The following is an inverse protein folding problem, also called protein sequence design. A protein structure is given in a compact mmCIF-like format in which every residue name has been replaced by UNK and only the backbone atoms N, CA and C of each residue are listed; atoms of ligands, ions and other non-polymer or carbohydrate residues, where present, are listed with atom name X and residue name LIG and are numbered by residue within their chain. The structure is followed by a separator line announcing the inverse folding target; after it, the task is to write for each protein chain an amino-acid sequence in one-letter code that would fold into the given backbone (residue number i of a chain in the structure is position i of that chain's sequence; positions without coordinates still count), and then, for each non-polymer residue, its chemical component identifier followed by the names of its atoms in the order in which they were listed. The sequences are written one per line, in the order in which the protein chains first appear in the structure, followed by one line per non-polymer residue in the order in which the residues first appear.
data_IF_862690294831
#
_entry.id   IF_862690294831
#
_cell.length_a   1.000
_cell.length_b   1.000
_cell.length_c   1.000
_cell.angle_alpha   90.00
_cell.angle_beta   90.00
_cell.angle_gamma   90.00
#
_symmetry.space_group_name_H-M   'P 1'
#
loop_
_entity.id
_entity.type
_entity.pdbx_description
1 polymer ?
#
# COMPACT_ATOMS: atom_id res chain seq x y z
N UNK A 1 9.95 4.52 -12.30
CA UNK A 1 10.42 3.63 -11.67
C UNK A 1 11.59 2.87 -12.30
N UNK A 2 12.44 2.15 -11.90
CA UNK A 2 13.67 1.55 -12.77
C UNK A 2 12.88 0.66 -13.21
N UNK A 3 13.86 -0.68 -13.23
CA UNK A 3 13.81 -1.82 -13.81
C UNK A 3 13.68 -2.92 -12.17
N UNK A 4 14.77 -2.53 -11.37
CA UNK A 4 14.63 -3.27 -10.34
C UNK A 4 13.01 -3.24 -9.83
N UNK A 5 12.88 -1.69 -9.56
CA UNK A 5 11.98 -1.18 -8.58
C UNK A 5 10.33 -2.15 -9.14
N UNK A 6 10.17 -1.68 -10.90
CA UNK A 6 9.18 -2.98 -11.99
C UNK A 6 8.83 -4.04 -11.41
N UNK A 7 10.74 -4.72 -11.24
CA UNK A 7 10.04 -6.98 -10.93
C UNK A 7 9.99 -6.34 -9.68
N UNK A 8 9.99 -5.79 -8.36
CA UNK A 8 9.49 -5.80 -7.07
C UNK A 8 7.75 -5.47 -6.66
N UNK A 9 7.89 -4.29 -7.62
CA UNK A 9 6.43 -3.92 -7.53
C UNK A 9 5.13 -5.21 -7.95
N UNK A 10 5.91 -5.92 -9.12
CA UNK A 10 4.94 -6.87 -9.34
C UNK A 10 5.45 -8.22 -9.03
N UNK A 11 5.94 -8.30 -7.74
CA UNK A 11 6.31 -9.87 -7.03
C UNK A 11 7.43 -10.62 -7.85
N UNK A 12 7.65 -10.36 -8.60
CA UNK A 12 9.33 -10.85 -9.29
C UNK A 12 10.32 -11.36 -8.64
N UNK A 13 10.57 -12.17 -7.30
CA UNK A 13 11.57 -12.08 -6.14
C UNK A 13 12.57 -13.13 -6.98
N UNK A 14 12.70 -13.69 -7.92
CA UNK A 14 13.49 -14.52 -8.63
C UNK A 14 14.30 -13.04 -9.25
N UNK A 15 13.94 -12.60 -10.21
CA UNK A 15 14.81 -11.19 -10.90
C UNK A 15 15.05 -10.10 -9.98
N UNK A 16 14.65 -10.08 -8.55
CA UNK A 16 15.39 -9.43 -7.51
C UNK A 16 16.66 -9.97 -7.03
N UNK A 17 16.75 -11.36 -6.75
CA UNK A 17 17.49 -12.03 -6.03
C UNK A 17 18.53 -11.99 -7.36
N UNK A 18 18.47 -11.69 -7.94
CA UNK A 18 19.65 -11.65 -9.66
C UNK A 18 20.38 -10.41 -9.48
N UNK A 19 19.29 -9.27 -9.71
CA UNK A 19 19.40 -7.84 -10.03
C UNK A 19 20.33 -7.13 -8.67
N UNK A 20 20.36 -7.32 -7.56
CA UNK A 20 20.41 -7.35 -6.39
C UNK A 20 22.11 -7.57 -5.66
N UNK A 21 22.62 -8.13 -7.20
CA UNK A 21 24.00 -8.73 -7.13
C UNK A 21 25.22 -8.05 -7.88
N UNK A 22 24.21 -7.06 -8.22
CA UNK A 22 24.74 -6.21 -9.93
C UNK A 22 25.47 -4.70 -9.52
N UNK A 23 26.56 -4.85 -9.51
CA UNK A 23 27.69 -3.35 -8.78
C UNK A 23 26.78 -2.10 -9.42
N UNK A 24 26.29 -2.35 -10.73
CA UNK A 24 25.51 -1.10 -11.26
C UNK A 24 24.28 -0.74 -10.45
N UNK A 25 23.78 -1.28 -9.47
CA UNK A 25 22.44 -1.23 -8.28
C UNK A 25 23.14 -1.12 -7.28
N UNK A 26 22.78 0.82 -7.07
CA UNK A 26 23.42 1.16 -5.72
C UNK A 26 22.53 0.68 -4.40
N UNK A 27 23.45 0.46 -3.28
CA UNK A 27 22.64 0.11 -2.15
C UNK A 27 21.36 0.48 -1.60
N UNK A 28 21.02 1.77 -1.63
CA UNK A 28 20.07 2.27 -1.59
C UNK A 28 19.26 1.89 -2.30
N UNK A 29 19.19 1.07 -3.64
CA UNK A 29 17.57 0.79 -4.60
C UNK A 29 17.61 -0.43 -4.37
N UNK A 30 18.84 -1.31 -4.01
CA UNK A 30 18.33 -2.72 -3.54
C UNK A 30 17.78 -2.45 -2.27
N UNK A 31 18.05 -1.69 -1.47
CA UNK A 31 17.05 -1.86 -0.05
C UNK A 31 15.72 -1.49 -0.61
N UNK A 32 15.56 -0.46 -1.22
CA UNK A 32 13.70 -0.48 -1.58
C UNK A 32 13.70 -0.88 -2.59
N UNK A 33 14.07 -1.96 -3.37
CA UNK A 33 13.40 -3.16 -4.44
C UNK A 33 13.04 -4.02 -3.15
N UNK A 34 13.45 -4.43 -2.09
CA UNK A 34 13.61 -6.15 -1.17
C UNK A 34 12.81 -5.08 -0.28
N UNK A 35 12.77 -3.75 0.02
CA UNK A 35 11.29 -3.45 0.54
C UNK A 35 9.69 -3.50 0.10
N UNK A 36 10.18 -2.80 -1.22
CA UNK A 36 9.25 -2.77 -2.21
C UNK A 36 8.50 -4.17 -2.38
N UNK A 37 9.33 -4.96 -3.03
CA UNK A 37 9.46 -6.63 -2.83
C UNK A 37 8.14 -7.28 -1.86
N UNK A 38 8.72 -7.06 -0.76
CA UNK A 38 8.29 -7.78 0.87
C UNK A 38 6.65 -7.06 0.62
N UNK A 39 6.74 -5.64 0.86
CA UNK A 39 5.39 -4.79 0.25
C UNK A 39 4.51 -5.71 -0.43
N UNK A 40 4.79 -5.76 -1.84
CA UNK A 40 3.87 -6.03 -2.33
C UNK A 40 3.43 -7.86 -2.41
N UNK A 41 4.44 -8.89 -1.37
CA UNK A 41 3.84 -10.06 -1.49
C UNK A 41 3.33 -10.08 -0.09
N UNK A 42 3.13 -9.15 0.98
CA UNK A 42 1.93 -8.89 1.92
C UNK A 42 0.83 -8.38 1.58
N UNK A 43 0.60 -7.40 -0.16
CA UNK A 43 -1.14 -7.24 -0.30
C UNK A 43 -1.10 -7.65 -2.22
N UNK A 44 -0.78 -8.40 -2.52
CA UNK A 44 -0.57 -9.35 -3.62
C UNK A 44 -2.20 -9.95 -3.72
N UNK A 45 -2.35 -9.94 -5.19
CA UNK A 45 -4.04 -11.18 -4.85
C UNK A 45 -3.91 -12.61 -5.33
N UNK A 46 -2.97 -12.23 -5.89
CA UNK A 46 -2.14 -14.01 -6.97
C UNK A 46 -1.24 -14.39 -5.82
N UNK A 47 -0.26 -13.47 -5.85
CA UNK A 47 1.02 -13.88 -4.93
C UNK A 47 1.39 -13.66 -3.83
N UNK A 48 0.02 -14.01 -3.17
CA UNK A 48 0.15 -13.36 -0.99
C UNK A 48 0.91 -14.35 -0.42
N UNK A 49 2.35 -13.94 0.19
CA UNK A 49 3.00 -14.97 0.83
C UNK A 49 3.42 -14.02 1.70
N UNK A 50 3.13 -14.08 3.29
CA UNK A 50 3.30 -13.22 4.32
C UNK A 50 4.80 -13.81 5.10
N UNK A 51 5.72 -15.41 4.82
CA UNK A 51 6.74 -15.48 4.66
C UNK A 51 7.80 -14.79 3.85
N UNK A 52 7.29 -14.61 2.43
CA UNK A 52 8.59 -13.76 1.95
C UNK A 52 8.28 -12.59 1.83
N UNK A 53 7.02 -11.67 2.65
CA UNK A 53 7.13 -10.50 2.89
C UNK A 53 7.93 -10.12 3.98
N UNK A 54 7.73 -11.14 5.20
CA UNK A 54 8.92 -10.77 6.29
C UNK A 54 9.99 -10.87 5.72
N UNK A 55 10.69 -11.76 5.01
CA UNK A 55 12.01 -12.25 4.70
C UNK A 55 12.51 -11.49 4.03
N UNK A 56 11.69 -10.73 2.80
CA UNK A 56 12.61 -9.47 2.12
C UNK A 56 12.22 -7.98 3.54
N UNK A 57 11.53 -8.25 3.86
CA UNK A 57 11.45 -7.21 4.81
C UNK A 57 12.94 -7.13 5.67
N UNK A 58 12.97 -8.00 5.88
CA UNK A 58 14.26 -8.42 6.83
C UNK A 58 16.07 -8.21 5.95
N UNK A 59 15.37 -8.95 4.91
CA UNK A 59 17.04 -8.83 4.49
C UNK A 59 17.16 -7.37 3.65
N UNK A 60 16.34 -6.17 3.77
CA UNK A 60 16.54 -4.84 3.45
C UNK A 60 16.83 -3.86 4.39
N UNK A 61 16.78 -4.68 5.64
CA UNK A 61 16.68 -4.37 7.05
C UNK A 61 18.11 -4.58 7.71
N UNK A 62 18.42 -5.70 6.83
CA UNK A 62 19.59 -6.16 7.29
C UNK A 62 20.90 -5.65 6.51
N UNK A 63 20.73 -5.11 5.43
CA UNK A 63 21.25 -4.09 4.69
C UNK A 63 21.13 -2.62 4.74
N UNK A 64 20.56 -2.13 5.25
CA UNK A 64 20.34 -0.80 6.21
C UNK A 64 21.40 -0.84 7.18
N UNK A 65 21.87 -1.58 7.90
CA UNK A 65 22.69 -1.67 9.15
C UNK A 65 23.70 -2.69 8.71
N UNK A 66 23.97 -3.26 7.65
CA UNK A 66 25.38 -3.31 7.09
C UNK A 66 26.71 -2.97 7.45
N UNK A 67 26.96 -1.83 7.75
CA UNK A 67 27.57 -0.47 7.87
C UNK A 67 27.07 0.10 9.28
N UNK A 68 27.88 -0.80 10.63
CA UNK A 68 27.45 -0.35 11.82
C UNK A 68 27.61 1.42 12.35
N UNK A 69 28.45 2.59 11.43
CA UNK A 69 29.35 3.39 12.18
C UNK A 69 28.60 3.73 11.03
N UNK A 70 27.35 3.72 9.38
CA UNK A 70 26.67 4.48 9.23
C UNK A 70 25.27 3.94 8.46
N UNK A 71 24.69 3.45 9.23
CA UNK A 71 23.49 2.80 9.01
C UNK A 71 22.31 3.99 7.66
N UNK A 72 22.32 3.46 7.12
CA UNK A 72 20.92 4.19 5.73
C UNK A 72 19.88 4.46 6.47
N UNK A 73 19.33 4.61 7.34
CA UNK A 73 17.84 5.32 7.92
C UNK A 73 16.87 5.20 6.84
N UNK A 74 15.99 4.66 7.46
CA UNK A 74 14.15 4.78 6.71
C UNK A 74 14.28 6.83 6.90
N UNK A 75 13.40 7.25 5.65
CA UNK A 75 12.78 8.28 6.14
C UNK A 75 11.30 8.25 6.84
N UNK A 76 11.71 9.25 7.76
CA UNK A 76 9.92 9.01 8.90
C UNK A 76 8.95 10.17 7.72
N UNK A 77 7.87 9.22 7.78
CA UNK A 77 6.81 9.83 6.93
C UNK A 77 5.51 9.93 8.15
N UNK A 78 4.83 10.66 7.65
CA UNK A 78 3.39 11.28 8.68
C UNK A 78 2.57 9.64 8.80
N UNK A 79 2.42 9.13 10.07
CA UNK A 79 1.49 7.92 9.86
C UNK A 79 -0.03 8.50 9.10
N UNK A 80 -0.15 7.33 8.29
CA UNK A 80 -1.82 6.92 7.70
C UNK A 80 -3.05 6.91 8.68
N UNK A 81 -3.98 7.63 8.86
CA UNK A 81 -5.15 6.96 9.65
C UNK A 81 -5.46 5.55 9.16
N UNK A 82 -5.45 5.44 7.88
CA UNK A 82 -6.08 4.65 7.10
C UNK A 82 -5.48 3.09 7.54
N UNK A 83 -3.76 3.29 7.74
CA UNK A 83 -3.20 2.24 7.84
C UNK A 83 -2.86 2.39 9.36
N UNK A 84 -3.93 2.61 10.37
CA UNK A 84 -4.31 2.90 11.42
C UNK A 84 -2.90 3.39 12.41
N UNK A 85 -2.43 4.23 11.44
CA UNK A 85 -1.61 5.28 11.93
C UNK A 85 -0.14 4.50 11.96
N UNK A 86 -0.09 3.36 11.36
CA UNK A 86 1.22 2.62 11.55
C UNK A 86 2.45 3.55 11.31
N UNK A 87 3.72 3.49 12.26
CA UNK A 87 4.59 4.48 12.18
C UNK A 87 5.45 2.62 11.69
N UNK A 88 6.15 3.06 10.67
CA UNK A 88 7.14 2.06 9.90
C UNK A 88 8.23 1.65 10.94
N UNK A 89 8.75 0.34 11.16
CA UNK A 89 9.38 0.09 11.88
C UNK A 89 11.00 0.78 11.27
N UNK A 90 11.59 1.08 12.14
CA UNK A 90 12.82 1.80 11.68
C UNK A 90 14.18 0.34 12.21
N UNK A 91 14.01 -0.49 12.80
CA UNK A 91 15.43 -1.13 13.58
C UNK A 91 14.70 -2.58 13.26
N UNK A 92 15.58 -3.12 13.01
CA UNK A 92 15.76 -5.18 13.21
C UNK A 92 14.78 -5.42 14.26
N UNK A 93 14.78 -5.15 15.40
CA UNK A 93 14.03 -5.39 16.55
C UNK A 93 12.85 -4.68 16.27
N UNK A 94 12.50 -3.92 15.64
CA UNK A 94 10.92 -3.42 15.45
C UNK A 94 10.35 -4.50 14.75
N UNK A 95 10.87 -4.78 13.73
CA UNK A 95 10.29 -5.68 12.44
C UNK A 95 10.32 -7.13 12.99
N UNK A 96 11.71 -7.72 13.87
CA UNK A 96 11.34 -9.18 14.10
C UNK A 96 10.03 -9.20 15.33
N UNK A 97 9.79 -8.12 16.49
CA UNK A 97 8.63 -7.84 17.29
C UNK A 97 7.28 -8.08 16.46
N UNK A 98 7.33 -7.34 15.08
CA UNK A 98 5.84 -8.08 14.25
C UNK A 98 6.50 -9.03 13.09
N UNK A 99 7.05 -9.98 13.10
CA UNK A 99 6.81 -11.23 12.15
C UNK A 99 5.66 -12.52 12.89
N UNK A 100 5.28 -12.14 13.95
CA UNK A 100 3.97 -13.06 14.26
C UNK A 100 2.70 -11.99 13.81
N UNK A 101 2.99 -10.88 13.79
CA UNK A 101 1.50 -9.78 13.60
C UNK A 101 1.10 -9.92 12.11
N UNK A 102 0.18 -10.73 11.87
CA UNK A 102 -0.27 -10.59 10.25
C UNK A 102 -0.75 -9.33 9.57
N UNK A 103 -1.69 -8.85 10.96
CA UNK A 103 -2.39 -7.01 10.73
C UNK A 103 -0.72 -6.21 10.69
N UNK A 104 0.08 -6.43 11.53
CA UNK A 104 1.45 -5.52 11.71
C UNK A 104 1.80 -5.50 10.45
N UNK A 105 2.56 -6.54 9.90
CA UNK A 105 3.02 -7.20 8.90
C UNK A 105 2.21 -5.85 7.42
N UNK A 106 0.88 -6.35 7.08
CA UNK A 106 -0.10 -6.06 6.14
C UNK A 106 0.30 -4.39 6.09
N UNK A 107 0.08 -3.70 7.88
CA UNK A 107 0.35 -2.02 7.67
C UNK A 107 1.46 -1.79 7.57
N UNK A 108 2.30 -2.26 7.69
CA UNK A 108 4.01 -1.81 8.00
C UNK A 108 4.20 -1.90 6.02
N UNK A 109 3.35 -2.72 5.16
CA UNK A 109 3.55 -3.15 3.99
C UNK A 109 3.27 -1.98 3.07
N UNK A 110 2.25 -1.08 3.36
CA UNK A 110 1.34 -0.25 3.01
C UNK A 110 2.11 0.62 3.23
N UNK A 111 2.82 1.18 4.17
CA UNK A 111 3.50 2.38 4.70
C UNK A 111 4.94 2.34 3.72
N UNK A 112 5.74 1.19 3.89
CA UNK A 112 6.61 0.67 2.64
C UNK A 112 6.42 1.32 1.12
N UNK A 113 4.85 0.37 0.93
CA UNK A 113 5.00 0.87 -0.48
C UNK A 113 4.44 2.51 -1.00
N UNK A 114 3.58 3.23 -0.28
CA UNK A 114 3.65 4.57 -0.01
C UNK A 114 4.87 5.38 -0.12
N UNK A 115 5.75 4.91 1.08
CA UNK A 115 6.95 5.78 1.06
C UNK A 115 8.00 5.98 -0.25
N UNK A 116 8.08 4.38 -0.44
CA UNK A 116 8.93 3.97 -1.45
C UNK A 116 8.66 4.44 -2.67
N UNK A 117 7.37 4.39 -3.25
CA UNK A 117 6.44 4.86 -4.63
C UNK A 117 6.51 5.94 -4.15
N UNK A 118 6.00 6.58 -3.61
CA UNK A 118 4.99 8.17 -3.23
C UNK A 118 3.55 8.03 -3.71
N UNK A 119 2.82 9.08 -3.37
CA UNK A 119 1.46 9.34 -3.27
C UNK A 119 1.02 9.23 -4.79
N UNK A 120 1.89 9.84 -5.28
CA UNK A 120 1.74 10.41 -6.81
C UNK A 120 1.58 9.27 -8.04
N UNK A 121 1.98 7.54 -7.26
CA UNK A 121 2.33 6.60 -7.80
C UNK A 121 1.30 6.40 -8.47
N UNK A 122 0.65 5.33 -9.76
CA UNK A 122 -0.96 4.83 -10.15
C UNK A 122 -0.63 3.42 -9.66
N UNK A 123 0.44 3.19 -9.31
CA UNK A 123 0.14 1.16 -8.42
C UNK A 123 0.02 1.52 -6.90
N UNK A 124 0.10 2.41 -6.33
CA UNK A 124 0.02 2.53 -4.90
C UNK A 124 -1.11 2.24 -4.48
N UNK A 125 -2.66 3.10 -4.92
CA UNK A 125 -3.79 2.62 -4.43
C UNK A 125 -4.59 0.51 -5.07
N UNK A 126 -3.52 -0.08 -5.96
CA UNK A 126 -4.26 -1.28 -6.09
C UNK A 126 -4.23 -2.04 -4.64
N UNK A 127 -2.82 -2.33 -3.69
CA UNK A 127 -2.55 -3.12 -2.78
C UNK A 127 -3.60 -2.63 -1.82
N UNK A 128 -4.24 -1.59 -1.32
CA UNK A 128 -4.65 -1.04 -0.66
C UNK A 128 -6.36 -1.64 -0.87
N UNK A 129 -6.69 -1.41 -2.01
CA UNK A 129 -8.13 -1.70 -2.21
C UNK A 129 -7.88 -3.27 -2.34
N UNK A 130 -7.00 -4.07 -2.45
CA UNK A 130 -7.34 -5.66 -1.93
C UNK A 130 -7.45 -5.59 -0.71
N UNK A 131 -6.35 -4.80 0.33
CA UNK A 131 -6.78 -5.06 1.92
C UNK A 131 -7.80 -4.64 2.47
N UNK A 132 -8.71 -3.79 1.87
CA UNK A 132 -9.67 -3.38 1.86
C UNK A 132 -10.58 -4.26 1.82
N UNK A 133 -10.79 -4.82 0.57
CA UNK A 133 -11.78 -5.89 0.07
C UNK A 133 -11.67 -7.25 1.22
N UNK A 134 -10.55 -8.14 1.51
CA UNK A 134 -10.36 -8.57 2.77
C UNK A 134 -10.62 -8.50 4.01
N UNK A 135 -10.43 -7.08 4.49
CA UNK A 135 -11.69 -6.40 5.30
C UNK A 135 -12.87 -6.65 5.44
N UNK A 136 -13.72 -6.20 3.95
CA UNK A 136 -15.23 -5.98 4.02
C UNK A 136 -15.92 -8.01 3.76
N UNK A 137 -14.77 -8.73 3.16
CA UNK A 137 -15.07 -10.29 3.55
C UNK A 137 -15.32 -10.44 4.30
N UNK A 138 -14.64 -10.39 5.73
CA UNK A 138 -14.23 -10.47 7.27
C UNK A 138 -15.37 -9.61 7.95
N UNK A 139 -16.70 -9.10 7.32
CA UNK A 139 -17.78 -7.78 7.96
C UNK A 139 -16.85 -7.00 8.17
N UNK A 140 -15.64 -6.48 8.37
CA UNK A 140 -14.79 -5.45 8.89
C UNK A 140 -14.62 -4.19 8.05
N UNK A 141 -16.28 -3.58 7.71
CA UNK A 141 -16.69 -2.87 7.12
C UNK A 141 -15.97 -1.07 6.95
N UNK A 142 -15.36 -1.19 8.77
CA UNK A 142 -14.70 -0.11 9.12
C UNK A 142 -13.55 -0.24 8.68
N UNK A 143 -12.72 -0.90 8.76
CA UNK A 143 -11.43 -0.49 8.30
C UNK A 143 -11.24 -0.87 6.68
N UNK A 144 -12.85 -1.74 6.11
CA UNK A 144 -12.43 -1.61 4.36
C UNK A 144 -12.69 -0.33 4.32
N UNK A 145 -13.97 0.68 4.55
CA UNK A 145 -13.50 2.41 4.22
C UNK A 145 -12.91 3.21 4.38
N UNK A 146 -12.01 2.73 5.34
CA UNK A 146 -11.00 3.65 5.75
C UNK A 146 -9.81 3.53 4.90
N UNK A 147 -9.40 2.26 4.22
CA UNK A 147 -8.63 1.96 3.29
C UNK A 147 -9.02 2.49 1.81
N UNK A 148 -10.11 2.27 1.46
CA UNK A 148 -11.13 2.13 -0.17
C UNK A 148 -10.96 3.75 -0.11
N UNK A 149 -11.61 4.90 1.01
CA UNK A 149 -11.68 6.55 1.33
C UNK A 149 -10.09 6.91 0.90
N UNK A 150 -8.66 5.68 1.51
CA UNK A 150 -7.69 6.77 0.84
C UNK A 150 -7.47 6.21 0.07
N UNK A 151 -7.74 5.09 -1.09
CA UNK A 151 -7.22 4.84 -2.21
C UNK A 151 -7.52 5.93 -3.33
N UNK A 152 -9.28 6.04 -2.84
CA UNK A 152 -10.13 6.67 -3.77
C UNK A 152 -9.25 8.05 -3.87
N UNK A 153 -8.91 9.16 -2.57
CA UNK A 153 -7.67 10.12 -2.64
C UNK A 153 -6.70 10.36 -3.00
N UNK A 154 -6.05 8.85 -2.95
CA UNK A 154 -4.35 8.68 -3.98
C UNK A 154 -5.06 8.59 -5.28
N UNK A 155 -6.27 7.96 -6.06
CA UNK A 155 -6.33 7.92 -7.59
C UNK A 155 -7.12 8.90 -7.49
N UNK A 156 -7.59 10.21 -7.01
CA UNK A 156 -7.94 11.55 -7.64
C UNK A 156 -6.48 12.45 -7.69
N UNK A 157 -5.50 12.60 -7.17
CA UNK A 157 -4.42 13.34 -6.93
C UNK A 157 -3.45 12.58 -8.11
N UNK A 158 -3.60 11.61 -8.57
CA UNK A 158 -2.90 10.91 -9.84
C UNK A 158 -3.92 10.84 -11.40
N UNK A 159 -5.46 12.17 -11.15
CA UNK A 159 -6.22 12.09 -11.87
C UNK A 159 -6.54 10.23 -12.94
N UNK A 160 -6.98 9.34 -11.99
CA UNK A 160 -7.17 7.85 -12.64
C UNK A 160 -8.86 8.12 -12.20
N UNK A 161 -9.21 7.42 -13.09
CA UNK A 161 -10.79 7.83 -13.19
C UNK A 161 -11.40 6.67 -12.10
N UNK A 162 -12.17 6.92 -11.52
CA UNK A 162 -12.62 6.86 -9.57
C UNK A 162 -14.04 5.67 -10.07
N UNK A 163 -14.20 5.82 -11.80
CA UNK A 163 -15.79 5.43 -11.44
C UNK A 163 -15.79 3.76 -11.02
N UNK A 164 -14.68 2.85 -11.00
CA UNK A 164 -14.61 1.38 -10.54
C UNK A 164 -14.82 1.37 -8.93
N UNK A 165 -14.17 2.85 -8.36
CA UNK A 165 -14.05 2.94 -6.71
C UNK A 165 -15.39 3.09 -6.46
N UNK A 166 -15.96 3.91 -7.34
CA UNK A 166 -17.55 4.22 -6.59
C UNK A 166 -18.37 3.48 -6.58
N UNK A 167 -18.14 1.99 -8.18
CA UNK A 167 -19.28 1.11 -8.25
C UNK A 167 -18.79 -0.19 -6.56
N UNK A 168 -17.54 -0.13 -6.28
CA UNK A 168 -17.18 -0.89 -5.32
C UNK A 168 -17.97 -0.40 -4.24
N UNK A 169 -17.87 1.12 -4.24
CA UNK A 169 -18.02 1.72 -2.78
C UNK A 169 -19.79 1.13 -2.44
N UNK A 170 -20.60 1.41 -3.65
CA UNK A 170 -21.93 0.92 -4.21
C UNK A 170 -22.31 -0.52 -3.43
N UNK A 171 -21.15 -1.29 -3.77
CA UNK A 171 -21.66 -2.63 -3.35
C UNK A 171 -21.35 -3.20 -1.71
N UNK A 172 -20.25 -2.19 -1.31
CA UNK A 172 -20.19 -2.51 0.29
C UNK A 172 -21.40 -2.02 0.86
N UNK A 173 -21.72 -0.90 0.67
CA UNK A 173 -22.69 -0.23 1.25
C UNK A 173 -24.22 -1.19 1.27
N UNK A 174 -24.16 -1.57 0.17
CA UNK A 174 -25.49 -2.61 0.05
C UNK A 174 -25.28 -4.12 0.90
N UNK A 175 -24.33 -4.44 0.78
CA UNK A 175 -23.77 -5.45 1.57
C UNK A 175 -23.84 -5.05 2.78
N UNK A 176 -23.45 -3.80 3.08
CA UNK A 176 -23.88 -3.62 4.93
C UNK A 176 -25.10 -3.68 5.33
N UNK A 177 -25.84 -3.28 4.60
CA UNK A 177 -27.48 -2.23 4.21
C UNK A 177 -28.00 -4.04 4.88
N UNK A 178 -27.64 -4.81 3.96
CA UNK A 178 -28.28 -6.50 3.43
C UNK A 178 -28.17 -6.94 4.95
N UNK A 179 -27.27 -6.99 5.66
CA UNK A 179 -26.58 -7.53 6.66
C UNK A 179 -27.19 -7.15 8.07
N UNK A 180 -27.90 -5.52 7.71
CA UNK A 180 -28.11 -4.87 8.93
C UNK A 180 -27.34 -3.80 9.86
N UNK A 181 -25.99 -4.13 9.13
CA UNK A 181 -25.34 -3.05 9.52
C UNK A 181 -25.43 -1.57 9.08
N UNK A 182 -25.13 -0.75 9.85
CA UNK A 182 -25.52 1.16 10.00
C UNK A 182 -24.46 1.09 8.78
N UNK A 183 -24.70 1.58 7.33
CA UNK A 183 -24.32 2.65 6.68
C UNK A 183 -23.91 4.23 7.60
N UNK A 184 -22.81 4.81 7.90
CA UNK A 184 -22.75 6.20 8.10
C UNK A 184 -22.98 7.30 6.87
N UNK A 185 -24.04 7.93 7.36
CA UNK A 185 -23.97 9.03 6.00
C UNK A 185 -23.23 9.69 5.44
N UNK A 186 -22.48 9.92 6.45
CA UNK A 186 -20.67 10.76 6.09
C UNK A 186 -19.88 10.11 5.20
N UNK A 187 -20.07 8.87 5.02
CA UNK A 187 -19.14 8.11 4.28
C UNK A 187 -19.56 8.48 2.68
N UNK A 188 -20.89 8.02 3.09
CA UNK A 188 -21.97 7.97 1.48
C UNK A 188 -21.70 9.45 0.80
N UNK A 189 -22.18 10.37 1.60
CA UNK A 189 -21.76 12.09 1.35
C UNK A 189 -19.89 12.23 0.40
N UNK A 190 -19.18 11.76 1.41
CA UNK A 190 -18.31 11.81 0.76
C UNK A 190 -17.70 10.86 0.01
N UNK A 191 -18.25 9.54 -0.35
CA UNK A 191 -17.52 8.77 -1.24
C UNK A 191 -18.83 9.59 -2.73
N UNK A 192 -19.44 10.03 -2.73
CA UNK A 192 -21.05 10.90 -3.32
C UNK A 192 -20.25 12.20 -3.95
N UNK A 193 -19.65 12.96 -3.29
CA UNK A 193 -18.85 14.07 -3.35
C UNK A 193 -17.50 14.06 -4.02
N UNK A 194 -16.94 12.84 -4.26
CA UNK A 194 -16.18 12.72 -5.11
C UNK A 194 -16.57 12.56 -6.97
N UNK A 195 -17.50 12.05 -7.21
CA UNK A 195 -18.07 11.78 -8.62
C UNK A 195 -18.19 13.26 -9.23
N UNK A 196 -18.41 13.92 -7.93
CA UNK A 196 -18.64 15.46 -9.04
C UNK A 196 -17.52 16.49 -8.67
N UNK A 197 -15.97 16.07 -8.50
CA UNK A 197 -15.28 16.28 -8.97
C UNK A 197 -14.61 16.05 -9.94
N UNK A 198 -14.67 15.11 -10.59
CA UNK A 198 -14.65 14.39 -12.41
C UNK A 198 -15.35 15.35 -13.37
N UNK A 199 -16.15 15.62 -12.84
CA UNK A 199 -17.20 16.20 -13.74
C UNK A 199 -16.87 18.17 -14.12
N UNK A 200 -16.64 18.40 -12.89
CA UNK A 200 -15.60 19.57 -13.26
C UNK A 200 -14.29 20.21 -13.89
N UNK A 201 -13.49 19.00 -13.84
CA UNK A 201 -12.47 18.92 -14.93
C UNK A 201 -12.42 18.97 -16.07
N UNK A 202 -13.39 17.69 -16.12
CA UNK A 202 -13.42 17.67 -17.60
C UNK A 202 -14.43 19.01 -18.39
N UNK A 203 -14.79 19.85 -17.65
CA UNK A 203 -15.11 20.88 -18.72
C UNK A 203 -13.85 22.06 -18.66
N UNK A 204 -13.01 21.94 -17.62
CA UNK A 204 -11.87 22.75 -17.98
C UNK A 204 -10.58 22.28 -19.29
N UNK A 205 -10.82 21.15 -20.04
CA UNK A 205 -9.60 20.78 -21.05
C UNK A 205 -10.76 21.21 -22.20
N UNK A 206 -11.62 21.84 -22.47
CA UNK A 206 -12.42 21.82 -23.72
C UNK A 206 -12.29 23.18 -23.73
N UNK A 207 -11.46 24.18 -23.46
CA UNK A 207 -11.18 25.38 -23.79
C UNK A 207 -9.81 26.20 -24.24
#
# INVERSE_FOLDING_TARGET
MTPIMTAAERSRGFIIDYLIERPEISIEERIEALELLGASYANDKENYDLSKAYMYMHKSMELRYSDPDNPIKKKLIQPIPAYENWVECQTLSELEAIKRNSNGLHMEALTIRERVLGSSNPEVPQPIIYRGAIFADNARFDRCLELWLHALKLRQKNYVSVSKDLLRFAQVFSQMLHIGTKVSHSHVIEVLGWSNSGVREEQIKTD
#
